data_IF_979929897618
#
_entry.id   IF_979929897618
#
_cell.length_a   1.000
_cell.length_b   1.000
_cell.length_c   1.000
_cell.angle_alpha   90.00
_cell.angle_beta   90.00
_cell.angle_gamma   90.00
#
_symmetry.space_group_name_H-M   'P 1'
#
loop_
_entity.id
_entity.type
_entity.pdbx_description
1 polymer ?
#
# COMPACT_ATOMS: atom_id res chain seq x y z
N UNK A 1 -36.74 23.53 27.88
CA UNK A 1 -35.89 21.98 27.28
C UNK A 1 -36.01 21.22 28.63
N UNK A 2 -36.89 20.32 28.60
CA UNK A 2 -37.62 19.88 30.33
C UNK A 2 -36.86 18.42 30.66
N UNK A 3 -35.74 18.17 29.96
CA UNK A 3 -35.17 17.04 30.03
C UNK A 3 -36.03 15.62 29.46
N UNK A 4 -37.59 16.11 29.28
CA UNK A 4 -38.22 15.06 29.02
C UNK A 4 -38.00 14.47 27.64
N UNK A 5 -37.73 12.88 28.03
CA UNK A 5 -37.87 12.42 26.44
C UNK A 5 -39.32 12.35 25.64
N UNK A 6 -39.63 13.32 24.67
CA UNK A 6 -40.89 13.17 24.06
C UNK A 6 -40.43 12.17 22.25
N UNK A 7 -40.82 10.56 22.32
CA UNK A 7 -41.28 10.30 21.14
C UNK A 7 -42.12 11.29 20.08
N UNK A 8 -41.18 11.47 19.20
CA UNK A 8 -42.04 11.78 17.64
C UNK A 8 -42.42 11.18 16.97
N UNK A 9 -43.75 10.98 17.00
CA UNK A 9 -44.33 9.67 16.03
C UNK A 9 -43.63 8.23 15.91
N UNK A 10 -44.77 7.54 15.90
CA UNK A 10 -44.62 6.03 15.42
C UNK A 10 -44.18 5.47 14.04
N UNK A 11 -43.15 6.09 13.31
CA UNK A 11 -42.52 5.58 11.74
C UNK A 11 -42.90 4.36 12.45
N UNK A 12 -43.17 2.91 11.37
CA UNK A 12 -43.12 1.74 11.23
C UNK A 12 -41.80 1.25 12.08
N UNK A 13 -42.06 0.97 13.47
CA UNK A 13 -41.19 0.25 14.24
C UNK A 13 -39.70 -0.62 13.90
N UNK A 14 -38.98 0.07 13.21
CA UNK A 14 -38.05 -0.79 12.90
C UNK A 14 -37.00 -1.65 14.04
N UNK A 15 -36.84 -2.74 13.89
CA UNK A 15 -36.74 -3.51 14.75
C UNK A 15 -35.30 -3.31 14.85
N UNK A 16 -34.83 -2.49 16.35
CA UNK A 16 -33.13 -2.86 16.75
C UNK A 16 -32.81 -3.70 16.78
N UNK A 17 -32.87 -5.36 16.90
CA UNK A 17 -32.50 -5.73 16.59
C UNK A 17 -31.86 -6.05 14.98
N UNK A 18 -31.68 -5.48 13.96
CA UNK A 18 -31.83 -5.59 12.85
C UNK A 18 -30.33 -4.65 13.20
N UNK A 19 -29.68 -3.74 14.36
CA UNK A 19 -28.51 -2.99 14.26
C UNK A 19 -27.80 -3.68 14.95
N UNK A 20 -27.52 -4.82 15.51
CA UNK A 20 -27.39 -5.80 17.01
C UNK A 20 -26.04 -6.63 15.79
N UNK A 21 -24.98 -6.20 16.45
CA UNK A 21 -24.23 -6.99 15.97
C UNK A 21 -23.13 -7.92 16.85
N UNK A 22 -21.77 -8.03 17.12
CA UNK A 22 -20.83 -8.47 18.08
C UNK A 22 -20.84 -7.97 19.07
N UNK A 23 -20.85 -8.30 20.34
CA UNK A 23 -20.20 -7.69 21.42
C UNK A 23 -21.41 -6.57 21.96
N UNK A 24 -22.99 -6.64 21.66
CA UNK A 24 -23.92 -5.33 21.15
C UNK A 24 -25.06 -5.95 21.48
N UNK A 25 -26.10 -5.81 22.22
CA UNK A 25 -27.46 -6.71 22.83
C UNK A 25 -28.39 -5.28 22.35
N UNK A 26 -29.69 -5.79 22.74
CA UNK A 26 -30.93 -4.68 22.13
C UNK A 26 -31.48 -4.42 23.77
N UNK A 27 -31.43 -3.29 24.39
CA UNK A 27 -32.10 -2.74 25.97
C UNK A 27 -33.12 -3.38 26.07
N UNK A 28 -33.90 -3.73 27.78
CA UNK A 28 -34.68 -4.37 27.97
C UNK A 28 -35.98 -3.37 27.53
N UNK A 29 -36.34 -2.15 27.06
CA UNK A 29 -36.95 -0.96 26.14
C UNK A 29 -37.22 -1.68 25.01
N UNK A 30 -36.64 -2.34 23.92
CA UNK A 30 -36.65 -2.63 22.96
C UNK A 30 -36.54 -1.96 21.48
N UNK A 31 -35.72 -0.61 22.54
CA UNK A 31 -35.47 1.01 21.71
C UNK A 31 -34.35 1.31 21.14
N UNK A 32 -33.23 0.79 22.06
CA UNK A 32 -32.16 0.86 21.48
C UNK A 32 -30.54 0.02 21.62
N UNK A 33 -30.13 -0.32 20.48
CA UNK A 33 -28.78 -1.06 21.01
C UNK A 33 -27.50 -0.26 21.63
N UNK A 34 -27.25 -1.27 23.13
CA UNK A 34 -26.70 -1.15 23.73
C UNK A 34 -25.00 -2.43 23.22
N UNK A 35 -23.90 -1.69 24.08
CA UNK A 35 -22.84 -2.40 24.05
C UNK A 35 -22.46 -3.46 25.41
N UNK A 36 -21.96 -4.79 24.99
CA UNK A 36 -22.02 -5.37 26.02
C UNK A 36 -20.34 -5.42 27.17
N UNK A 37 -19.52 -4.92 26.16
CA UNK A 37 -17.84 -4.27 26.43
C UNK A 37 -17.57 -3.15 26.15
N UNK A 38 -17.07 -2.43 26.84
CA UNK A 38 -16.11 -1.17 26.46
C UNK A 38 -15.68 -1.81 25.43
N UNK A 39 -14.77 -0.70 24.40
CA UNK A 39 -14.40 -0.98 22.86
C UNK A 39 -14.90 0.43 22.27
N UNK A 40 -14.31 -0.13 20.67
CA UNK A 40 -14.92 1.13 19.46
C UNK A 40 -15.93 0.60 18.58
N UNK A 41 -16.64 1.11 18.62
CA UNK A 41 -17.84 1.00 17.52
C UNK A 41 -17.46 0.47 16.31
N UNK A 42 -18.15 -0.16 15.70
CA UNK A 42 -17.87 -0.66 14.38
C UNK A 42 -19.10 -0.89 13.62
N UNK A 43 -19.63 0.00 12.62
CA UNK A 43 -20.87 -0.14 11.97
C UNK A 43 -20.75 -0.63 10.91
N UNK A 44 -21.42 -1.72 10.15
CA UNK A 44 -21.25 -2.33 9.01
C UNK A 44 -21.93 -1.80 8.09
N UNK A 45 -22.07 -2.06 6.63
CA UNK A 45 -22.37 -1.72 5.63
C UNK A 45 -24.27 -1.60 5.59
N UNK A 46 -24.57 -2.86 6.26
CA UNK A 46 -25.63 -3.15 6.45
C UNK A 46 -26.28 -2.49 8.12
N UNK A 47 -25.80 -1.51 8.75
CA UNK A 47 -26.02 -0.76 9.90
C UNK A 47 -26.18 -1.78 11.12
N UNK A 48 -25.60 -2.63 10.90
CA UNK A 48 -25.21 -3.32 12.20
C UNK A 48 -24.02 -3.07 13.09
N UNK A 49 -24.21 -2.41 14.37
CA UNK A 49 -23.08 -2.11 14.79
C UNK A 49 -22.31 -3.37 16.02
N UNK A 50 -21.42 -3.67 15.89
CA UNK A 50 -20.26 -4.44 16.74
C UNK A 50 -19.26 -3.68 17.90
N UNK A 51 -19.04 -3.60 18.79
CA UNK A 51 -18.09 -3.39 19.32
C UNK A 51 -16.67 -4.55 19.64
N UNK A 52 -15.10 -3.71 19.68
CA UNK A 52 -14.76 -4.47 19.76
C UNK A 52 -13.27 -4.16 21.02
N UNK A 53 -12.72 -4.70 21.61
CA UNK A 53 -11.80 -4.19 22.76
C UNK A 53 -10.92 -3.41 22.24
N UNK A 54 -10.58 -2.47 22.77
CA UNK A 54 -9.35 -1.41 22.21
C UNK A 54 -8.16 -1.36 23.58
N UNK A 55 -7.36 -0.79 22.91
CA UNK A 55 -6.37 -0.86 24.14
C UNK A 55 -6.57 0.99 24.56
N UNK A 56 -6.14 0.99 25.51
CA UNK A 56 -5.84 2.98 25.19
C UNK A 56 -4.52 3.24 25.86
N UNK A 57 -3.87 4.13 25.18
CA UNK A 57 -2.40 4.68 25.42
C UNK A 57 -2.62 5.65 25.61
N UNK A 58 -1.91 6.72 26.82
CA UNK A 58 -1.87 7.94 27.02
C UNK A 58 -1.10 9.45 25.96
N UNK A 59 -0.33 9.19 25.92
CA UNK A 59 0.27 10.26 25.03
C UNK A 59 1.46 9.20 24.03
N UNK A 60 1.74 9.32 22.69
CA UNK A 60 2.72 9.60 21.57
C UNK A 60 3.57 10.21 21.63
N UNK A 61 4.84 10.50 22.90
CA UNK A 61 5.97 11.38 21.79
C UNK A 61 7.60 10.41 21.25
N UNK A 62 8.13 10.87 20.75
CA UNK A 62 9.12 11.04 19.70
C UNK A 62 9.91 9.85 20.92
N UNK A 63 9.82 10.22 22.19
CA UNK A 63 10.50 8.45 23.00
C UNK A 63 10.06 7.26 22.69
N UNK A 64 8.97 7.34 22.48
CA UNK A 64 8.04 5.93 22.41
C UNK A 64 9.16 4.78 20.37
N UNK A 65 9.50 5.80 20.08
CA UNK A 65 9.89 5.66 18.67
C UNK A 65 8.80 5.18 18.00
N UNK A 66 8.96 3.91 17.12
CA UNK A 66 8.21 2.64 16.39
C UNK A 66 6.91 2.52 17.30
N UNK A 67 6.08 2.50 16.87
CA UNK A 67 4.67 1.83 17.65
C UNK A 67 3.62 1.54 16.53
N UNK A 68 4.08 -0.12 16.71
CA UNK A 68 2.98 -0.92 15.77
C UNK A 68 1.82 -1.46 16.37
N UNK A 69 0.81 -1.52 16.52
CA UNK A 69 -0.22 -2.51 17.06
C UNK A 69 -1.27 -3.12 16.32
N UNK A 70 -1.51 -4.21 16.24
CA UNK A 70 -2.38 -4.90 15.21
C UNK A 70 -3.88 -4.72 15.65
N UNK A 71 -4.70 -4.18 16.68
CA UNK A 71 -5.78 -4.00 17.25
C UNK A 71 -6.23 -2.74 16.95
N UNK A 72 -7.08 -2.38 16.86
CA UNK A 72 -7.11 -0.73 17.47
C UNK A 72 -7.20 -0.13 18.51
N UNK A 73 -7.07 0.94 18.66
CA UNK A 73 -6.75 1.48 20.11
C UNK A 73 -6.83 2.95 20.23
N UNK A 74 -7.05 3.61 21.00
CA UNK A 74 -7.01 4.54 21.41
C UNK A 74 -5.82 5.46 22.27
N UNK A 75 -5.69 6.33 21.43
CA UNK A 75 -4.78 7.98 22.23
C UNK A 75 -5.44 8.56 22.86
N UNK A 76 -5.09 8.51 24.35
CA UNK A 76 -6.26 9.50 25.10
C UNK A 76 -5.65 11.48 24.74
N UNK A 77 -4.16 11.18 24.75
CA UNK A 77 -3.37 12.80 24.51
C UNK A 77 -3.11 13.12 22.91
N UNK A 78 -2.53 13.85 22.86
CA UNK A 78 -1.46 14.20 21.81
C UNK A 78 -0.48 13.00 21.28
N UNK A 79 -0.29 12.86 20.18
CA UNK A 79 0.53 11.96 19.20
C UNK A 79 1.70 13.35 18.71
N UNK A 80 3.18 13.26 19.33
CA UNK A 80 4.16 14.30 19.38
C UNK A 80 5.10 14.31 17.98
N UNK A 81 5.65 15.45 17.79
CA UNK A 81 6.48 15.74 16.66
C UNK A 81 7.18 14.44 16.58
N UNK A 82 7.36 13.66 15.05
CA UNK A 82 8.48 12.70 15.03
C UNK A 82 8.18 11.60 15.39
N UNK A 83 6.55 11.19 16.13
CA UNK A 83 6.34 10.01 16.72
C UNK A 83 6.07 9.25 15.26
N UNK A 84 6.17 7.92 15.43
CA UNK A 84 5.67 6.81 14.00
C UNK A 84 5.07 5.87 14.42
N UNK A 85 3.52 5.73 14.34
CA UNK A 85 2.30 5.39 14.70
C UNK A 85 1.94 4.16 13.52
N UNK A 86 1.65 2.97 13.58
CA UNK A 86 1.22 2.18 12.53
C UNK A 86 0.39 1.11 13.35
N UNK A 87 -1.18 0.51 12.81
CA UNK A 87 -1.85 0.13 12.86
C UNK A 87 -2.49 -0.43 11.76
N UNK A 88 -2.85 -1.65 11.72
CA UNK A 88 -3.72 -2.88 10.94
C UNK A 88 -5.55 -2.48 11.28
N UNK A 89 -5.71 -1.34 12.16
CA UNK A 89 -7.14 -1.55 12.61
C UNK A 89 -7.22 -0.25 12.66
N UNK A 90 -8.10 0.44 13.24
CA UNK A 90 -8.77 1.86 13.29
C UNK A 90 -8.21 2.34 14.88
N UNK A 91 -8.03 3.58 14.33
CA UNK A 91 -6.84 4.57 15.20
C UNK A 91 -8.04 5.82 15.91
N UNK A 92 -8.44 6.25 17.27
CA UNK A 92 -8.91 6.77 17.66
C UNK A 92 -7.61 7.90 18.12
N UNK A 93 -7.91 8.94 18.00
CA UNK A 93 -6.66 9.89 18.92
C UNK A 93 -8.02 10.84 19.32
N UNK A 94 -7.65 10.94 20.53
CA UNK A 94 -8.36 12.30 21.62
C UNK A 94 -7.88 13.51 21.65
N UNK A 95 -6.44 13.30 21.40
CA UNK A 95 -6.14 14.74 21.13
C UNK A 95 -5.56 15.36 19.78
N UNK A 96 -4.70 16.51 19.75
CA UNK A 96 -4.02 16.58 18.29
C UNK A 96 -2.81 15.97 17.44
N UNK A 97 -2.54 15.60 16.80
CA UNK A 97 -1.47 15.14 15.69
C UNK A 97 -0.84 16.10 15.52
N UNK A 98 0.78 16.26 15.96
CA UNK A 98 1.61 17.33 15.58
C UNK A 98 2.73 16.34 14.93
N UNK A 99 2.79 17.11 13.45
CA UNK A 99 4.43 16.48 12.80
C UNK A 99 5.15 14.94 12.99
N UNK A 100 3.75 14.27 12.83
CA UNK A 100 4.00 12.46 13.53
C UNK A 100 3.55 11.73 11.86
N UNK A 101 4.28 10.53 12.10
CA UNK A 101 3.73 9.90 11.00
C UNK A 101 2.69 8.74 11.49
N UNK A 102 2.03 8.76 10.97
CA UNK A 102 0.48 7.94 11.20
C UNK A 102 0.20 7.03 10.22
N UNK A 103 -0.39 5.95 10.32
CA UNK A 103 -0.58 4.78 9.62
C UNK A 103 -2.07 4.37 9.89
N UNK A 104 -3.13 3.88 9.39
CA UNK A 104 -3.94 2.87 9.76
C UNK A 104 -4.75 2.33 8.55
N UNK A 105 -4.93 0.92 8.67
CA UNK A 105 -5.46 0.47 7.60
C UNK A 105 -7.02 0.61 7.44
N UNK A 106 -7.83 0.91 8.95
CA UNK A 106 -8.80 1.18 9.42
C UNK A 106 -9.22 2.84 9.05
N UNK A 107 -9.55 2.65 10.02
CA UNK A 107 -10.06 4.73 9.89
C UNK A 107 -9.21 5.47 10.96
N UNK A 108 -9.01 6.52 10.84
CA UNK A 108 -8.30 7.57 11.91
C UNK A 108 -9.43 8.57 11.91
N UNK A 109 -9.75 8.96 13.23
CA UNK A 109 -10.42 9.61 14.23
C UNK A 109 -9.65 10.75 15.13
N UNK A 110 -9.47 11.46 14.43
CA UNK A 110 -8.86 12.77 15.41
C UNK A 110 -10.23 13.70 15.62
N UNK A 111 -9.64 14.08 17.28
CA UNK A 111 -10.93 14.92 17.78
C UNK A 111 -10.43 16.10 17.73
N UNK A 112 -9.42 16.83 17.72
CA UNK A 112 -8.53 18.35 17.48
C UNK A 112 -7.60 18.10 16.31
N UNK A 113 -7.02 18.87 15.75
CA UNK A 113 -5.89 19.48 14.59
C UNK A 113 -5.62 18.34 14.28
N UNK A 114 -5.30 18.03 13.20
CA UNK A 114 -3.58 17.89 12.95
C UNK A 114 -3.04 18.20 12.07
N UNK A 115 -1.81 18.40 12.51
CA UNK A 115 -0.62 19.64 11.86
C UNK A 115 0.59 18.92 11.85
N UNK A 116 1.12 20.01 11.21
CA UNK A 116 3.00 19.67 10.66
C UNK A 116 3.57 21.21 10.72
N UNK A 117 3.86 21.65 12.27
CA UNK A 117 4.33 22.74 12.07
C UNK A 117 6.07 22.91 10.68
N UNK A 118 6.53 22.09 11.33
CA UNK A 118 7.98 21.93 11.21
C UNK A 118 8.09 21.50 9.25
N UNK A 119 7.00 21.43 8.88
CA UNK A 119 6.76 21.26 7.59
C UNK A 119 7.70 19.58 7.48
N UNK A 120 8.07 18.71 8.51
CA UNK A 120 9.16 17.96 8.06
C UNK A 120 8.27 16.75 6.91
N UNK A 121 9.22 15.90 6.38
CA UNK A 121 8.76 15.36 5.23
C UNK A 121 8.40 13.99 5.64
N UNK A 122 8.92 13.71 6.65
CA UNK A 122 8.70 12.29 7.47
C UNK A 122 7.14 12.31 8.04
N UNK A 123 6.52 13.46 8.44
CA UNK A 123 5.01 13.67 9.11
C UNK A 123 4.24 13.18 7.86
N UNK A 124 3.52 12.14 8.19
CA UNK A 124 2.69 12.10 7.10
C UNK A 124 1.25 11.49 7.60
N UNK A 125 0.06 11.68 7.58
CA UNK A 125 -1.18 10.70 7.50
C UNK A 125 -1.72 9.51 6.50
N UNK A 126 -1.58 8.45 6.77
CA UNK A 126 -1.96 7.56 5.48
C UNK A 126 -3.42 6.33 6.00
N UNK A 127 -4.36 6.36 5.81
CA UNK A 127 -5.50 5.90 6.08
C UNK A 127 -6.03 5.11 4.94
N UNK A 128 -6.06 4.02 5.34
CA UNK A 128 -6.42 2.68 4.14
C UNK A 128 -8.21 3.14 3.58
N UNK A 129 -8.99 3.31 4.84
CA UNK A 129 -10.02 3.87 4.72
C UNK A 129 -10.74 5.58 4.99
N UNK A 130 -10.58 5.68 5.96
CA UNK A 130 -11.47 7.44 6.09
C UNK A 130 -10.67 8.03 7.31
N UNK A 131 -10.54 9.47 7.00
CA UNK A 131 -10.13 9.77 8.08
C UNK A 131 -11.05 11.33 8.70
N UNK A 132 -11.07 11.51 9.76
CA UNK A 132 -12.41 12.02 10.27
C UNK A 132 -11.02 13.23 10.99
N UNK A 133 -11.67 14.40 11.54
CA UNK A 133 -10.63 15.94 12.10
C UNK A 133 -11.25 16.72 12.25
N UNK A 134 -11.14 17.61 12.72
CA UNK A 134 -11.67 18.82 13.49
C UNK A 134 -10.75 19.92 12.11
N UNK A 135 -9.62 19.80 11.91
CA UNK A 135 -9.02 20.76 11.20
C UNK A 135 -7.73 19.90 10.75
N UNK A 136 -7.21 20.04 8.99
CA UNK A 136 -5.46 19.73 8.49
C UNK A 136 -5.09 21.07 8.59
N UNK A 137 -4.30 20.78 8.38
CA UNK A 137 -2.89 22.41 8.48
C UNK A 137 -1.77 21.51 8.44
N UNK A 138 -0.99 22.21 7.15
CA UNK A 138 0.27 21.58 6.58
C UNK A 138 0.73 20.19 6.35
N UNK A 139 0.15 19.76 6.49
CA UNK A 139 -0.26 17.85 6.43
C UNK A 139 -0.54 17.19 5.46
N UNK A 140 0.49 16.43 4.77
CA UNK A 140 0.38 16.53 3.69
C UNK A 140 -0.83 14.23 4.37
N UNK A 141 -1.78 14.09 3.70
CA UNK A 141 -2.66 13.11 3.78
C UNK A 141 -2.66 12.44 2.79
N UNK A 142 -3.21 10.94 2.95
CA UNK A 142 -3.58 9.48 1.82
C UNK A 142 -4.52 9.04 2.59
N UNK A 143 -5.89 8.90 1.90
CA UNK A 143 -7.06 8.43 2.48
C UNK A 143 -7.45 7.59 1.49
N UNK A 144 -7.57 6.18 1.68
CA UNK A 144 -8.51 5.05 1.03
C UNK A 144 -9.51 5.25 -0.03
N UNK A 145 -10.61 6.03 0.88
CA UNK A 145 -11.89 6.44 1.05
C UNK A 145 -12.75 7.89 1.37
N UNK A 146 -12.44 8.35 2.50
CA UNK A 146 -13.18 9.65 2.80
C UNK A 146 -12.36 10.62 3.76
N UNK A 147 -12.31 11.87 3.72
CA UNK A 147 -11.64 12.74 3.79
C UNK A 147 -12.31 13.82 4.91
N UNK A 148 -12.93 13.66 6.12
CA UNK A 148 -14.00 14.65 6.59
C UNK A 148 -13.22 15.54 7.38
N UNK A 149 -13.40 16.90 7.30
CA UNK A 149 -12.93 18.07 8.20
C UNK A 149 -14.22 18.78 8.80
N UNK A 150 -14.08 19.21 9.97
CA UNK A 150 -15.38 20.04 10.67
C UNK A 150 -14.75 21.57 10.70
N UNK A 151 -13.66 22.31 10.45
CA UNK A 151 -13.80 23.37 10.46
C UNK A 151 -12.51 24.05 8.98
N UNK A 152 -11.74 23.24 8.50
CA UNK A 152 -10.85 23.28 7.77
C UNK A 152 -9.73 22.49 7.09
N UNK A 153 -9.24 22.88 6.15
CA UNK A 153 -8.04 22.52 5.26
C UNK A 153 -7.10 23.67 4.72
N UNK A 154 -6.01 23.68 5.53
CA UNK A 154 -4.90 24.70 5.21
C UNK A 154 -3.67 24.57 4.76
N UNK A 155 -2.97 24.74 4.06
CA UNK A 155 -1.41 24.66 3.14
C UNK A 155 -1.49 22.85 3.28
N UNK A 156 -2.35 22.23 2.89
CA UNK A 156 -2.33 20.51 2.88
C UNK A 156 -2.11 19.93 1.56
N UNK A 157 -0.98 18.99 1.50
CA UNK A 157 -1.65 17.99 0.51
C UNK A 157 -2.65 16.75 0.90
N UNK A 158 -3.26 16.59 -0.13
CA UNK A 158 -4.58 15.89 0.48
C UNK A 158 -4.82 14.90 -0.86
N UNK A 159 -4.87 13.92 -0.90
CA UNK A 159 -5.26 12.61 -1.41
C UNK A 159 -6.67 11.53 -1.06
N UNK A 160 -7.33 11.40 -2.05
CA UNK A 160 -8.75 10.94 -1.40
C UNK A 160 -8.97 10.20 -2.49
N UNK A 161 -9.57 9.01 -2.38
CA UNK A 161 -9.95 8.00 -3.55
C UNK A 161 -11.55 8.27 -3.45
N UNK A 162 -12.32 8.40 -2.76
CA UNK A 162 -13.78 8.81 -2.80
C UNK A 162 -13.61 10.25 -2.24
N UNK A 163 -14.17 10.47 -1.45
CA UNK A 163 -15.46 12.10 -1.29
C UNK A 163 -14.44 12.64 -0.48
N UNK A 164 -13.76 14.05 -0.48
CA UNK A 164 -13.69 15.21 0.66
C UNK A 164 -14.90 15.98 1.12
N UNK A 165 -14.82 16.49 1.96
CA UNK A 165 -15.93 16.74 2.61
C UNK A 165 -15.08 17.74 3.81
N UNK A 166 -15.27 19.24 3.53
CA UNK A 166 -14.91 20.26 4.49
C UNK A 166 -15.56 21.99 4.25
N UNK A 167 -15.58 22.41 4.91
CA UNK A 167 -16.21 23.79 5.39
C UNK A 167 -15.06 24.51 3.98
N UNK A 168 -13.87 24.77 4.03
CA UNK A 168 -13.20 25.50 3.22
C UNK A 168 -11.51 24.83 3.32
N UNK A 169 -11.25 25.15 2.52
CA UNK A 169 -10.14 25.23 1.76
C UNK A 169 -8.89 26.17 1.13
N UNK A 170 -7.91 26.30 2.20
CA UNK A 170 -7.23 27.40 1.65
C UNK A 170 -5.40 26.72 1.65
N UNK A 171 -4.64 27.46 0.58
CA UNK A 171 -3.76 27.28 0.06
C UNK A 171 -3.40 26.32 -0.30
N UNK A 172 -4.15 25.06 -0.79
CA UNK A 172 -4.12 23.51 -0.26
C UNK A 172 -3.94 22.86 -1.79
N UNK A 173 -3.37 21.31 -1.87
CA UNK A 173 -3.34 20.90 -2.99
C UNK A 173 -4.24 19.89 -2.83
N UNK A 174 -4.98 19.34 -3.18
CA UNK A 174 -6.51 18.63 -3.21
C UNK A 174 -6.28 17.59 -4.36
N UNK A 175 -6.39 16.39 -4.33
CA UNK A 175 -6.75 15.15 -5.24
C UNK A 175 -7.41 14.34 -4.58
N UNK A 176 -8.94 13.97 -5.34
CA UNK A 176 -10.25 13.50 -5.17
C UNK A 176 -10.69 12.97 -6.48
N UNK A 177 -10.73 11.52 -5.92
CA UNK A 177 -11.06 10.38 -7.04
C UNK A 177 -12.57 10.51 -7.54
N UNK A 178 -13.57 10.87 -6.56
CA UNK A 178 -14.86 10.98 -6.85
C UNK A 178 -15.67 12.15 -6.64
N UNK A 179 -15.32 12.61 -5.31
CA UNK A 179 -16.61 13.72 -5.01
C UNK A 179 -15.99 14.71 -4.22
N UNK A 180 -15.90 16.15 -4.06
CA UNK A 180 -15.68 17.49 -3.34
C UNK A 180 -16.69 17.96 -3.19
N UNK A 181 -16.59 17.78 -1.51
CA UNK A 181 -17.48 19.01 -0.81
C UNK A 181 -17.34 19.98 -0.02
N UNK A 182 -17.31 21.28 -1.02
CA UNK A 182 -16.83 22.04 -0.03
C UNK A 182 -17.83 23.55 0.03
N UNK A 183 -17.29 24.53 1.04
CA UNK A 183 -18.19 25.39 1.06
C UNK A 183 -17.53 26.99 0.30
N UNK A 184 -16.22 27.20 0.88
CA UNK A 184 -15.37 27.88 0.57
C UNK A 184 -13.99 27.75 -0.21
N UNK A 185 -13.22 28.26 -1.44
CA UNK A 185 -12.17 27.61 -1.40
C UNK A 185 -11.41 29.08 -1.82
N UNK A 186 -10.11 29.05 -1.00
CA UNK A 186 -9.53 30.52 -0.77
C UNK A 186 -7.67 29.97 -0.82
N UNK A 187 -7.40 31.51 -1.59
CA UNK A 187 -6.09 31.46 -1.85
C UNK A 187 -5.21 30.42 -2.93
N UNK A 188 -4.18 30.67 -2.93
CA UNK A 188 -3.59 29.71 -4.82
C UNK A 188 -4.02 27.89 -4.12
N UNK A 189 -5.35 27.58 -4.23
CA UNK A 189 -5.39 25.91 -3.81
C UNK A 189 -5.49 25.14 -5.22
N UNK A 190 -5.00 24.45 -5.12
CA UNK A 190 -5.14 23.88 -6.57
C UNK A 190 -5.73 22.31 -6.19
N UNK A 191 -6.90 22.12 -7.33
CA UNK A 191 -7.61 20.64 -7.27
C UNK A 191 -7.72 20.25 -8.29
N UNK A 192 -7.69 19.08 -8.35
CA UNK A 192 -7.82 17.46 -8.56
C UNK A 192 -8.42 16.82 -8.86
N UNK A 193 -9.43 16.56 -9.76
CA UNK A 193 -10.82 15.74 -9.33
C UNK A 193 -10.60 14.55 -10.63
N UNK A 194 -11.10 12.99 -10.01
CA UNK A 194 -10.91 12.30 -10.98
C UNK A 194 -9.89 11.27 -10.46
N UNK A 195 -10.27 9.55 -10.75
CA UNK A 195 -9.47 9.09 -9.99
C UNK A 195 -7.82 8.73 -10.75
N UNK A 196 -7.92 8.89 -11.64
CA UNK A 196 -6.56 8.71 -12.39
C UNK A 196 -5.57 9.92 -12.19
N UNK A 197 -5.59 10.77 -11.18
CA UNK A 197 -5.07 11.75 -10.83
C UNK A 197 -5.05 11.19 -8.87
N UNK A 198 -4.90 10.57 -8.38
CA UNK A 198 -5.10 10.22 -7.25
C UNK A 198 -3.90 9.35 -7.76
N UNK A 199 -2.74 9.16 -6.39
CA UNK A 199 -1.60 8.08 -6.51
C UNK A 199 -1.94 7.31 -5.26
N UNK A 200 -1.87 6.41 -5.68
CA UNK A 200 -1.91 5.04 -4.49
C UNK A 200 -0.75 4.81 -3.54
N UNK A 201 -0.36 4.93 -2.78
CA UNK A 201 1.15 4.73 -2.46
C UNK A 201 1.12 3.42 -2.32
N UNK A 202 0.50 2.75 -2.38
CA UNK A 202 0.60 0.78 -2.12
C UNK A 202 0.39 0.46 -3.55
N UNK A 203 0.01 1.22 -4.71
CA UNK A 203 0.06 0.67 -6.05
C UNK A 203 1.52 1.62 -6.81
N UNK A 204 2.32 2.02 -6.28
CA UNK A 204 3.31 3.23 -6.08
C UNK A 204 4.39 2.12 -6.43
N UNK A 205 4.77 1.29 -4.92
CA UNK A 205 5.36 0.76 -4.22
C UNK A 205 5.30 -0.66 -5.36
N UNK A 206 4.39 -1.46 -5.69
CA UNK A 206 3.96 -2.39 -6.66
C UNK A 206 4.60 -2.23 -7.82
N UNK A 207 4.72 -0.56 -8.37
CA UNK A 207 4.87 -0.24 -9.65
C UNK A 207 6.47 -0.27 -9.88
N UNK A 208 7.01 0.13 -8.70
CA UNK A 208 8.50 0.18 -8.74
C UNK A 208 9.00 -1.10 -8.76
N UNK A 209 8.33 -1.90 -7.78
CA UNK A 209 8.71 -3.76 -7.85
C UNK A 209 8.58 -4.66 -9.16
N UNK A 210 7.03 -3.79 -9.99
CA UNK A 210 6.88 -4.12 -10.81
C UNK A 210 7.75 -3.74 -12.42
N UNK A 211 8.35 -2.82 -12.24
CA UNK A 211 9.72 -1.87 -12.89
C UNK A 211 10.72 -2.66 -12.98
N UNK A 212 11.51 -2.95 -11.51
CA UNK A 212 12.25 -3.85 -10.87
C UNK A 212 12.24 -5.11 -11.68
N UNK A 213 11.03 -6.00 -11.84
CA UNK A 213 11.22 -6.97 -12.20
C UNK A 213 11.63 -7.17 -13.54
N UNK A 214 10.02 -6.26 -14.35
CA UNK A 214 10.64 -6.14 -15.60
C UNK A 214 11.76 -5.87 -16.13
N UNK A 215 12.75 -4.80 -15.53
CA UNK A 215 14.34 -4.98 -15.84
C UNK A 215 15.05 -6.26 -16.03
N UNK A 216 14.78 -6.82 -14.69
CA UNK A 216 15.72 -8.01 -14.41
C UNK A 216 15.46 -9.01 -15.60
N UNK A 217 13.69 -9.18 -16.00
CA UNK A 217 13.49 -9.91 -16.82
C UNK A 217 14.20 -9.70 -18.16
N UNK A 218 14.33 -8.32 -18.55
CA UNK A 218 15.19 -7.89 -19.91
C UNK A 218 16.61 -8.21 -19.94
N UNK A 219 16.98 -8.49 -18.54
CA UNK A 219 18.13 -8.51 -18.40
C UNK A 219 18.61 -9.87 -18.71
N UNK A 220 17.99 -10.86 -18.30
CA UNK A 220 17.83 -12.71 -18.39
C UNK A 220 17.61 -13.11 -19.58
N UNK A 221 17.05 -12.20 -20.50
CA UNK A 221 16.35 -12.53 -22.06
C UNK A 221 17.73 -12.01 -22.84
N UNK A 222 18.19 -11.12 -22.48
CA UNK A 222 19.22 -10.77 -23.07
C UNK A 222 20.92 -11.70 -23.02
N UNK A 223 20.63 -11.93 -21.60
CA UNK A 223 21.86 -12.96 -21.18
C UNK A 223 21.50 -14.58 -22.33
N UNK A 224 20.19 -15.09 -22.03
CA UNK A 224 19.59 -15.80 -22.36
C UNK A 224 20.28 -16.16 -24.38
N UNK A 225 20.06 -14.86 -24.71
CA UNK A 225 20.41 -14.62 -26.54
C UNK A 225 21.82 -14.79 -26.68
N UNK A 226 22.77 -13.52 -25.41
CA UNK A 226 24.01 -13.67 -25.44
C UNK A 226 24.95 -15.19 -26.01
N UNK A 227 24.07 -16.08 -24.44
CA UNK A 227 24.98 -17.65 -24.32
C UNK A 227 24.23 -18.06 -25.25
N UNK A 228 23.00 -18.46 -26.01
CA UNK A 228 22.69 -18.94 -27.46
C UNK A 228 23.97 -18.90 -28.79
N UNK A 229 24.18 -17.28 -28.93
CA UNK A 229 25.05 -16.85 -29.39
C UNK A 229 26.43 -16.78 -29.45
N UNK A 230 26.63 -17.52 -28.22
CA UNK A 230 27.99 -17.78 -28.01
C UNK A 230 27.87 -19.39 -28.09
N UNK A 231 27.07 -20.21 -27.85
CA UNK A 231 27.28 -21.59 -28.10
C UNK A 231 27.01 -21.85 -29.74
N UNK A 232 26.26 -21.27 -30.61
CA UNK A 232 26.46 -21.12 -31.65
C UNK A 232 27.36 -21.13 -32.50
N UNK A 233 28.38 -20.01 -31.99
CA UNK A 233 29.34 -19.76 -32.72
C UNK A 233 30.64 -20.56 -32.60
N UNK A 234 30.75 -21.16 -31.01
CA UNK A 234 31.46 -22.86 -30.84
C UNK A 234 30.46 -23.83 -31.22
N UNK A 235 29.92 -24.40 -31.61
CA UNK A 235 29.39 -25.19 -32.61
C UNK A 235 29.88 -24.93 -33.85
N UNK A 236 29.98 -23.90 -34.58
CA UNK A 236 30.40 -23.35 -36.02
C UNK A 236 31.98 -23.76 -36.27
N UNK A 237 32.57 -23.22 -34.76
CA UNK A 237 34.06 -23.71 -34.81
C UNK A 237 34.25 -25.07 -34.54
N UNK A 238 33.63 -25.63 -33.84
CA UNK A 238 33.97 -27.62 -33.83
C UNK A 238 33.81 -28.36 -35.28
N UNK A 239 32.27 -28.00 -35.99
CA UNK A 239 32.59 -28.48 -37.23
C UNK A 239 33.55 -28.17 -38.07
N UNK A 240 33.65 -27.26 -37.91
CA UNK A 240 35.09 -26.50 -38.77
C UNK A 240 36.13 -26.71 -38.48
N UNK A 241 36.36 -27.54 -36.79
CA UNK A 241 37.47 -28.05 -37.04
C UNK A 241 37.72 -29.75 -37.11
N UNK A 242 36.17 -30.35 -36.90
CA UNK A 242 35.84 -31.54 -37.36
C UNK A 242 36.31 -31.79 -39.09
N UNK A 243 35.34 -31.08 -39.61
CA UNK A 243 36.13 -31.14 -41.35
C UNK A 243 37.17 -30.93 -42.02
N UNK A 244 37.66 -30.13 -40.38
CA UNK A 244 39.78 -30.16 -40.88
C UNK A 244 40.46 -31.72 -41.10
N UNK A 245 40.11 -31.88 -39.54
CA UNK A 245 40.39 -33.69 -39.50
C UNK A 245 39.99 -34.18 -40.45
N UNK A 246 39.16 -34.34 -40.59
CA UNK A 246 38.55 -35.53 -42.14
C UNK A 246 38.63 -35.22 -43.70
N UNK A 247 39.58 -34.25 -43.77
CA UNK A 247 40.88 -33.91 -44.84
C UNK A 247 42.12 -34.52 -44.87
N UNK A 248 41.93 -35.75 -46.08
CA UNK A 248 43.20 -36.39 -46.52
C UNK A 248 44.69 -36.23 -46.03
N UNK A 249 44.96 -35.32 -45.39
CA UNK A 249 46.06 -35.42 -45.14
C UNK A 249 46.97 -34.42 -44.14
N UNK A 250 46.94 -34.93 -42.57
CA UNK A 250 47.26 -34.50 -41.73
C UNK A 250 48.20 -35.95 -40.62
N UNK A 251 49.52 -35.92 -40.82
CA UNK A 251 50.68 -36.44 -39.82
C UNK A 251 49.70 -36.57 -38.61
N UNK A 252 50.61 -37.40 -37.78
CA UNK A 252 49.92 -37.85 -36.40
C UNK A 252 50.33 -37.24 -35.65
N UNK A 253 51.11 -35.78 -35.71
CA UNK A 253 51.75 -34.41 -34.71
C UNK A 253 50.72 -33.59 -34.38
N UNK A 254 49.94 -33.02 -35.50
CA UNK A 254 48.99 -32.54 -35.81
C UNK A 254 47.55 -32.96 -35.01
N UNK A 255 47.41 -33.96 -35.21
CA UNK A 255 45.39 -34.72 -34.76
C UNK A 255 45.60 -34.17 -33.08
N UNK A 256 47.35 -34.46 -32.28
CA UNK A 256 47.33 -35.12 -30.97
C UNK A 256 47.11 -33.32 -30.44
N UNK A 257 47.62 -32.19 -30.82
CA UNK A 257 47.18 -30.76 -30.66
C UNK A 257 45.44 -30.41 -31.21
N UNK A 258 44.82 -31.05 -32.47
CA UNK A 258 43.73 -30.77 -32.53
C UNK A 258 42.75 -31.77 -31.69
N UNK A 259 42.80 -32.79 -31.18
CA UNK A 259 42.02 -33.39 -29.98
C UNK A 259 42.59 -32.36 -28.72
N UNK A 260 43.07 -31.60 -28.67
CA UNK A 260 43.09 -30.91 -27.35
C UNK A 260 42.32 -29.82 -27.63
N UNK A 261 41.94 -29.16 -28.71
CA UNK A 261 41.75 -28.07 -28.96
C UNK A 261 39.73 -27.93 -28.71
N UNK A 262 39.77 -29.42 -29.67
CA UNK A 262 38.11 -29.63 -29.55
C UNK A 262 37.98 -29.98 -28.01
N UNK A 263 38.61 -30.94 -27.48
CA UNK A 263 38.01 -31.47 -25.96
C UNK A 263 37.91 -29.82 -25.26
N UNK A 264 39.14 -28.85 -25.75
CA UNK A 264 38.62 -27.42 -25.19
C UNK A 264 37.19 -26.72 -25.41
N UNK A 265 36.60 -26.95 -26.47
CA UNK A 265 35.78 -26.43 -27.23
C UNK A 265 34.69 -27.09 -26.62
N UNK A 266 34.87 -28.25 -26.50
CA UNK A 266 33.23 -28.93 -25.76
C UNK A 266 33.25 -28.40 -24.55
N UNK A 267 34.28 -28.35 -23.60
CA UNK A 267 34.24 -28.12 -22.42
C UNK A 267 33.37 -26.72 -22.31
N UNK A 268 34.46 -25.59 -22.94
CA UNK A 268 33.53 -24.45 -22.93
C UNK A 268 31.66 -24.26 -23.75
N UNK A 269 31.62 -24.99 -24.16
CA UNK A 269 29.96 -25.47 -24.52
C UNK A 269 29.12 -26.05 -23.41
N UNK A 270 30.33 -26.90 -22.93
CA UNK A 270 29.25 -27.60 -21.63
C UNK A 270 29.37 -26.32 -20.64
N UNK A 271 30.11 -25.37 -20.42
CA UNK A 271 30.38 -24.32 -19.24
C UNK A 271 28.64 -23.19 -20.04
N UNK A 272 28.88 -23.12 -21.10
CA UNK A 272 27.86 -22.05 -21.49
C UNK A 272 26.46 -23.13 -21.53
N UNK A 273 26.23 -24.16 -21.79
CA UNK A 273 25.08 -25.09 -21.42
C UNK A 273 24.37 -25.25 -20.02
N UNK A 274 25.50 -25.03 -19.47
CA UNK A 274 25.37 -25.22 -17.60
C UNK A 274 24.48 -23.43 -17.47
N UNK A 275 25.61 -22.83 -17.61
CA UNK A 275 24.62 -20.78 -17.57
C UNK A 275 23.62 -20.90 -18.47
N UNK A 276 23.17 -21.51 -19.11
CA UNK A 276 22.01 -21.72 -19.94
C UNK A 276 20.52 -22.11 -19.41
N UNK A 277 20.99 -23.03 -19.24
CA UNK A 277 20.28 -24.22 -18.15
C UNK A 277 19.51 -23.38 -16.93
N UNK A 278 20.77 -22.43 -16.15
CA UNK A 278 20.82 -21.97 -14.32
C UNK A 278 19.68 -20.70 -14.75
N UNK A 279 20.63 -20.00 -15.79
CA UNK A 279 19.52 -18.70 -16.60
C UNK A 279 18.23 -18.90 -17.12
N UNK A 280 18.02 -19.90 -18.08
CA UNK A 280 16.55 -20.61 -17.94
C UNK A 280 15.54 -21.22 -17.15
N UNK A 281 16.16 -22.09 -15.95
CA UNK A 281 15.20 -22.41 -15.03
C UNK A 281 15.16 -20.77 -13.79
N UNK A 282 15.80 -19.68 -14.11
CA UNK A 282 15.17 -18.51 -13.16
C UNK A 282 14.52 -17.79 -13.86
N UNK A 283 14.51 -17.85 -15.17
CA UNK A 283 13.67 -17.39 -16.13
C UNK A 283 12.36 -17.73 -15.95
N UNK A 284 11.84 -19.49 -16.09
CA UNK A 284 10.58 -20.31 -15.57
C UNK A 284 10.14 -19.92 -14.57
N UNK A 285 10.76 -19.72 -13.36
CA UNK A 285 10.63 -19.73 -12.35
C UNK A 285 10.16 -18.23 -12.12
N UNK A 286 10.62 -17.46 -12.40
CA UNK A 286 10.56 -15.82 -12.25
C UNK A 286 8.99 -15.96 -13.40
N UNK A 287 8.89 -16.46 -14.34
CA UNK A 287 7.49 -16.61 -15.32
C UNK A 287 6.07 -16.91 -14.63
N UNK A 288 6.27 -18.14 -13.65
CA UNK A 288 5.44 -18.63 -12.94
C UNK A 288 4.97 -17.19 -11.95
N UNK A 289 5.72 -17.18 -11.15
CA UNK A 289 5.70 -15.96 -10.06
C UNK A 289 4.89 -14.87 -11.08
N UNK A 290 5.16 -14.86 -11.95
CA UNK A 290 4.48 -13.43 -12.71
C UNK A 290 3.03 -14.06 -13.06
N UNK A 291 2.77 -15.05 -13.48
CA UNK A 291 1.65 -15.51 -13.67
C UNK A 291 0.43 -16.01 -12.68
N UNK A 292 1.07 -16.36 -11.83
CA UNK A 292 0.55 -16.67 -10.17
C UNK A 292 0.00 -14.83 -9.79
N UNK A 293 0.95 -13.82 -9.56
CA UNK A 293 0.50 -12.77 -9.37
C UNK A 293 -0.86 -12.19 -10.64
N UNK A 294 -0.63 -12.46 -11.49
CA UNK A 294 -1.71 -11.95 -12.44
C UNK A 294 -3.08 -12.60 -12.04
N UNK A 295 -3.33 -13.92 -11.87
CA UNK A 295 -4.13 -14.38 -11.93
C UNK A 295 -5.42 -14.28 -10.21
N UNK A 296 -4.20 -13.85 -9.19
CA UNK A 296 -5.43 -13.45 -8.13
C UNK A 296 -4.99 -12.00 -8.39
N UNK A 297 -5.36 -11.05 -9.64
CA UNK A 297 -5.64 -9.70 -9.68
C UNK A 297 -6.59 -9.81 -10.20
N UNK A 298 -7.36 -10.79 -11.02
CA UNK A 298 -8.98 -10.86 -11.69
C UNK A 298 -9.79 -11.66 -10.89
#
# INVERSE_FOLDING_TARGET
PDGQERVLREHKSIDPGLFSGKNTSVNEDGNAVVTDIDGLAHRTVYGSVSVYPSERISGIGSAHGKLMKELAFVVEQDISEGSHVETLSNLVVRGAVHGAYVRASGNIQIAFIADNPTRSREAKIMVGQSLRSRALQNTPVWAGSHVITVQGMMRCDIQCMNTVITPTISASKITVGNRLIVRDVKGDSTIKMGARFVSDPEMRDRGAVRSEHNKRFSDIEQSLLQHRSVYNKTCESLVRQIERLRGPAIASAPRQKTKQIIIRLINSMDESLEAYKKDFGEYVTNAEENTRGQVALD
#
